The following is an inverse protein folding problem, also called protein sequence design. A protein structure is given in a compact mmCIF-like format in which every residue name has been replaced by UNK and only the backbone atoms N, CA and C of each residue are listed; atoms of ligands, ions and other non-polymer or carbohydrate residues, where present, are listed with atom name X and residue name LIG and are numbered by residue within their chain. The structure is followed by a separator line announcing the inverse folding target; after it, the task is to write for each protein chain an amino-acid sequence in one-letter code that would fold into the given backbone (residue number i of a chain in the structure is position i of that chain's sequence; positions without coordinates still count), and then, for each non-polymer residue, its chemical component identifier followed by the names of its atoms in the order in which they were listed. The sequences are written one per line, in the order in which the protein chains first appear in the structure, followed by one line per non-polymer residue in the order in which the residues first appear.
data_IF_896718342891
#
_entry.id   IF_896718342891
#
_cell.length_a   1.000
_cell.length_b   1.000
_cell.length_c   1.000
_cell.angle_alpha   90.00
_cell.angle_beta   90.00
_cell.angle_gamma   90.00
#
_symmetry.space_group_name_H-M   'P 1'
#
loop_
_entity.id
_entity.type
_entity.pdbx_description
1 polymer ?
#
# COMPACT_ATOMS: atom_id res chain seq x y z
N UNK A 1 -9.11 0.04 19.26
CA UNK A 1 -7.12 0.12 18.99
C UNK A 1 -7.58 -0.63 18.11
N UNK A 2 -6.35 -0.41 16.92
CA UNK A 2 -6.69 -1.14 15.74
C UNK A 2 -6.41 -2.54 15.59
N UNK A 3 -7.12 -3.56 15.48
CA UNK A 3 -6.38 -4.95 15.02
C UNK A 3 -6.09 -4.94 13.46
N UNK A 4 -5.21 -5.18 13.21
CA UNK A 4 -4.86 -5.98 11.44
C UNK A 4 -4.95 -7.19 11.79
N UNK A 5 -5.84 -7.48 11.41
CA UNK A 5 -6.39 -9.30 11.36
C UNK A 5 -4.98 -10.07 10.87
N UNK A 6 -4.08 -9.55 10.11
CA UNK A 6 -3.11 -10.07 9.69
C UNK A 6 -1.79 -9.86 10.85
N UNK A 7 -0.89 -10.76 10.80
CA UNK A 7 0.48 -10.23 11.30
C UNK A 7 1.46 -11.71 10.41
N UNK A 8 2.89 -11.12 9.98
CA UNK A 8 3.56 -11.91 9.54
C UNK A 8 3.91 -12.35 10.65
N UNK A 9 4.59 -13.83 10.13
CA UNK A 9 5.77 -14.21 10.77
C UNK A 9 7.48 -13.95 10.23
N UNK A 10 8.20 -15.34 10.79
CA UNK A 10 9.38 -15.03 10.78
C UNK A 10 9.59 -15.56 9.43
N UNK A 11 8.99 -16.58 8.92
CA UNK A 11 8.77 -17.66 7.52
C UNK A 11 8.70 -16.07 6.34
N UNK A 12 7.66 -15.68 6.59
CA UNK A 12 7.33 -14.32 5.92
C UNK A 12 8.43 -13.41 5.49
N UNK A 13 8.93 -12.89 6.87
CA UNK A 13 9.80 -11.88 6.61
C UNK A 13 10.83 -12.39 6.22
N UNK A 14 11.71 -13.98 5.83
CA UNK A 14 12.44 -14.25 5.41
C UNK A 14 12.48 -14.70 3.61
N UNK A 15 10.93 -14.59 3.33
CA UNK A 15 10.57 -15.07 1.90
C UNK A 15 10.78 -13.47 1.36
N UNK A 16 10.20 -11.95 1.93
CA UNK A 16 10.58 -10.73 2.06
C UNK A 16 11.77 -10.32 1.57
N UNK A 17 12.56 -10.47 2.80
CA UNK A 17 13.73 -10.45 2.48
C UNK A 17 14.99 -11.08 1.54
N UNK A 18 14.32 -12.49 0.86
CA UNK A 18 14.89 -13.31 -0.29
C UNK A 18 14.56 -12.62 -1.19
N UNK A 19 13.58 -11.97 -1.21
CA UNK A 19 12.48 -11.10 -3.00
C UNK A 19 13.61 -9.99 -2.74
N UNK A 20 13.99 -9.73 -1.79
CA UNK A 20 14.87 -8.02 -1.73
C UNK A 20 14.08 -7.06 -1.97
N UNK A 21 12.37 -7.07 -1.60
CA UNK A 21 11.42 -6.00 -0.80
C UNK A 21 11.84 -5.85 -0.06
N UNK A 22 11.79 -3.90 -0.16
CA UNK A 22 12.33 -3.15 1.10
C UNK A 22 11.34 -2.66 2.75
N UNK A 23 9.62 -3.04 1.91
CA UNK A 23 8.55 -2.71 2.89
C UNK A 23 7.39 -2.99 2.07
N UNK A 24 6.62 -3.63 2.45
CA UNK A 24 5.14 -4.11 2.98
C UNK A 24 4.39 -3.33 3.66
N UNK A 25 3.32 -2.58 2.88
CA UNK A 25 1.99 -1.59 3.65
C UNK A 25 1.24 -2.38 3.33
N UNK A 26 -0.01 -2.34 4.63
CA UNK A 26 -1.24 -2.38 4.21
C UNK A 26 -2.04 -1.21 4.36
N UNK A 27 -2.63 -0.81 3.18
CA UNK A 27 -3.11 0.53 2.76
C UNK A 27 -5.25 -0.07 2.85
N UNK A 28 -5.50 1.09 2.68
CA UNK A 28 -7.15 1.14 2.26
C UNK A 28 -8.22 0.99 3.68
N UNK A 29 -9.39 0.93 3.39
CA UNK A 29 -10.03 0.63 4.54
C UNK A 29 -9.65 -0.05 5.58
N UNK A 30 -8.79 -1.19 5.46
CA UNK A 30 -8.12 -1.84 6.61
C UNK A 30 -7.21 -1.69 7.34
N UNK A 31 -6.36 -0.46 6.81
CA UNK A 31 -5.39 0.23 7.75
C UNK A 31 -6.33 1.60 8.47
N UNK A 32 -7.69 1.84 7.59
CA UNK A 32 -8.27 2.90 8.82
C UNK A 32 -9.30 2.70 9.48
N UNK A 33 -9.58 1.31 9.84
CA UNK A 33 -10.18 0.75 10.89
C UNK A 33 -11.72 0.62 10.26
N UNK A 34 -11.83 1.00 9.11
CA UNK A 34 -13.13 1.36 8.45
C UNK A 34 -13.60 -0.02 8.14
N UNK A 35 -13.35 -0.83 8.58
CA UNK A 35 -13.66 -2.23 8.66
C UNK A 35 -14.93 -3.19 8.27
N UNK A 36 -15.82 -4.02 6.97
CA UNK A 36 -16.60 -4.24 7.14
C UNK A 36 -16.10 -5.71 6.51
N UNK A 37 -17.09 -6.85 6.46
CA UNK A 37 -17.16 -7.78 5.99
C UNK A 37 -16.80 -7.81 4.37
N UNK A 38 -16.84 -6.87 3.40
CA UNK A 38 -16.67 -6.72 2.42
C UNK A 38 -15.82 -5.87 1.72
N UNK A 39 -15.00 -5.26 2.52
CA UNK A 39 -13.88 -4.36 2.61
C UNK A 39 -12.40 -5.09 2.06
N UNK A 40 -11.97 -4.56 1.01
CA UNK A 40 -10.73 -5.35 0.09
C UNK A 40 -9.41 -4.77 0.76
N UNK A 41 -8.64 -5.66 0.53
CA UNK A 41 -6.91 -5.88 1.43
C UNK A 41 -6.16 -5.16 0.58
N UNK A 42 -5.74 -3.72 0.17
CA UNK A 42 -4.73 -3.25 -0.14
C UNK A 42 -3.68 -3.19 0.29
N UNK A 43 -2.64 -3.87 -0.63
CA UNK A 43 -1.12 -3.89 -0.30
C UNK A 43 -0.20 -2.82 -1.08
N UNK A 44 0.79 -1.82 -0.33
CA UNK A 44 1.57 -1.61 -1.28
C UNK A 44 3.02 -1.90 -1.00
N UNK A 45 3.86 -2.46 -2.39
CA UNK A 45 5.26 -2.74 -1.88
C UNK A 45 6.00 -1.93 -2.50
N UNK A 46 7.31 -1.31 -1.81
CA UNK A 46 8.17 -0.19 -2.14
C UNK A 46 9.19 -1.51 -2.94
N UNK A 47 9.53 -0.48 -4.05
CA UNK A 47 10.28 -1.05 -5.53
C UNK A 47 9.09 -1.15 -6.36
N UNK A 48 10.28 -1.55 -7.45
CA UNK A 48 10.15 -1.85 -8.76
C UNK A 48 8.70 -2.88 -9.10
N UNK A 49 8.14 -3.05 -10.11
CA UNK A 49 7.28 -4.17 -10.14
C UNK A 49 7.69 -5.33 -10.85
N UNK A 50 7.11 -6.35 -10.12
CA UNK A 50 7.90 -8.25 -10.42
C UNK A 50 6.91 -8.94 -10.21
N UNK A 51 6.69 -9.70 -11.51
CA UNK A 51 5.09 -10.46 -11.79
C UNK A 51 5.55 -11.65 -10.64
N UNK A 52 6.73 -12.16 -10.43
CA UNK A 52 7.23 -13.10 -9.66
C UNK A 52 6.56 -13.40 -8.10
N UNK A 53 7.26 -11.83 -7.87
CA UNK A 53 6.85 -11.34 -6.11
C UNK A 53 5.80 -11.32 -5.94
N UNK A 54 4.83 -10.51 -7.10
CA UNK A 54 3.70 -10.46 -7.45
C UNK A 54 3.09 -11.92 -6.63
N UNK A 55 3.29 -13.16 -7.58
CA UNK A 55 2.62 -14.29 -7.25
C UNK A 55 3.05 -14.52 -5.91
N UNK A 56 4.00 -14.47 -5.36
CA UNK A 56 4.74 -15.45 -3.83
C UNK A 56 3.88 -14.72 -3.02
N UNK A 57 3.56 -12.91 -3.08
CA UNK A 57 3.20 -12.16 -1.97
C UNK A 57 1.34 -12.80 -1.92
N UNK A 58 1.25 -13.11 -3.11
CA UNK A 58 -0.75 -13.19 -3.57
C UNK A 58 -0.74 -14.49 -2.29
N UNK A 59 0.17 -15.47 -2.33
CA UNK A 59 0.13 -16.52 -2.11
C UNK A 59 0.08 -16.42 -0.61
N UNK A 60 1.40 -15.77 -0.61
CA UNK A 60 1.70 -15.82 0.84
C UNK A 60 0.06 -14.99 1.88
N UNK A 61 -0.03 -14.13 1.25
CA UNK A 61 -1.47 -13.04 1.78
C UNK A 61 -2.84 -13.66 1.49
N UNK A 62 -3.02 -14.74 0.53
CA UNK A 62 -4.27 -14.72 0.65
C UNK A 62 -4.28 -16.00 1.52
N UNK A 63 -3.39 -16.91 1.59
CA UNK A 63 -3.27 -17.84 3.14
C UNK A 63 -3.62 -17.16 4.27
N UNK A 64 -2.73 -15.99 4.84
CA UNK A 64 -2.91 -15.71 6.48
C UNK A 64 -4.51 -14.75 5.81
N UNK A 65 -5.08 -14.65 5.25
CA UNK A 65 -6.20 -13.53 5.32
C UNK A 65 -7.47 -14.85 5.25
N UNK A 66 -7.24 -15.76 4.69
CA UNK A 66 -7.75 -16.67 4.78
C UNK A 66 -9.93 -16.55 4.59
N UNK A 67 -9.76 -15.85 3.45
CA UNK A 67 -11.22 -14.85 3.38
C UNK A 67 -11.59 -15.24 1.71
N UNK A 68 -12.79 -15.13 1.64
CA UNK A 68 -12.96 -14.96 0.19
C UNK A 68 -13.15 -13.21 -0.60
N UNK A 69 -12.19 -12.45 0.32
CA UNK A 69 -11.94 -10.98 -0.20
C UNK A 69 -11.00 -10.64 -1.15
N UNK A 70 -10.84 -9.42 -1.57
CA UNK A 70 -10.17 -9.40 -3.02
C UNK A 70 -9.24 -8.46 -2.33
N UNK A 71 -7.81 -9.49 -3.09
CA UNK A 71 -6.32 -8.81 -2.51
C UNK A 71 -5.84 -8.30 -3.62
N UNK A 72 -5.77 -6.53 -3.60
CA UNK A 72 -4.74 -6.01 -4.53
C UNK A 72 -3.13 -5.81 -4.03
N UNK A 73 -2.61 -6.24 -5.29
CA UNK A 73 -1.06 -5.25 -4.60
C UNK A 73 -1.21 -4.55 -5.89
N UNK A 74 -0.24 -3.69 -5.00
CA UNK A 74 0.44 -2.46 -5.79
C UNK A 74 1.60 -2.15 -5.54
N UNK A 75 2.11 -1.75 -6.96
CA UNK A 75 4.22 -2.21 -6.15
C UNK A 75 4.34 -0.01 -6.84
N UNK A 76 5.17 0.17 -5.70
CA UNK A 76 5.49 1.40 -5.81
C UNK A 76 5.57 2.45 -7.04
N UNK A 77 6.21 1.49 -7.97
CA UNK A 77 6.47 1.77 -9.08
C UNK A 77 5.14 2.32 -10.57
N UNK A 78 4.60 1.57 -9.73
CA UNK A 78 3.39 1.96 -10.45
C UNK A 78 1.85 2.34 -9.86
N UNK A 79 1.94 2.73 -8.76
CA UNK A 79 1.22 3.45 -7.69
C UNK A 79 0.92 4.77 -8.00
N UNK A 80 -0.11 5.49 -8.47
CA UNK A 80 -0.60 6.84 -8.38
C UNK A 80 -0.18 7.82 -7.32
N UNK A 81 0.61 8.56 -7.39
CA UNK A 81 0.30 9.58 -6.47
C UNK A 81 -0.46 9.53 -5.14
N UNK A 82 -1.81 9.47 -5.63
CA UNK A 82 -2.88 9.78 -4.57
C UNK A 82 -2.61 8.48 -3.74
N UNK A 83 -2.38 7.12 -3.80
CA UNK A 83 -2.50 5.61 -3.45
C UNK A 83 -1.27 6.01 -2.37
N UNK A 84 -0.01 6.45 -3.25
CA UNK A 84 1.27 6.63 -2.40
C UNK A 84 1.08 7.83 -1.39
N UNK A 85 0.41 8.76 -1.43
CA UNK A 85 0.20 9.60 -0.15
C UNK A 85 -1.03 8.95 0.68
N UNK A 86 -2.23 8.36 0.46
CA UNK A 86 -2.57 7.35 1.26
C UNK A 86 -1.56 6.42 2.21
N UNK A 87 -0.99 6.00 1.30
CA UNK A 87 -0.51 4.94 2.24
C UNK A 87 0.57 4.98 3.43
N UNK A 88 1.47 6.86 2.60
CA UNK A 88 2.57 6.77 3.58
C UNK A 88 1.23 7.30 4.86
N UNK A 89 0.44 8.04 4.75
CA UNK A 89 -0.19 9.03 6.17
C UNK A 89 -1.06 8.16 6.62
N UNK A 90 -1.81 6.42 6.02
CA UNK A 90 -2.11 5.76 7.49
C UNK A 90 -2.01 4.77 6.80
N UNK A 91 -0.83 4.12 6.14
CA UNK A 91 -0.58 2.45 6.43
C UNK A 91 -0.10 2.03 7.11
N UNK A 92 -0.51 0.96 7.16
CA UNK A 92 0.51 -0.20 8.63
C UNK A 92 1.59 -0.57 7.68
N UNK A 93 2.57 -0.58 8.29
CA UNK A 93 3.77 -1.02 7.84
C UNK A 93 4.05 -2.53 8.43
N UNK A 94 3.59 -3.66 7.55
CA UNK A 94 3.77 -5.32 7.96
C UNK A 94 5.04 -5.30 7.70
N UNK A 95 6.17 -4.96 6.62
CA UNK A 95 7.44 -5.70 7.11
C UNK A 95 8.02 -4.24 6.29
N UNK A 96 9.72 -3.93 6.90
CA UNK A 96 10.38 -3.04 6.45
C UNK A 96 11.58 -3.59 6.83
N UNK A 97 12.33 -3.79 5.73
CA UNK A 97 14.03 -4.41 5.28
C UNK A 97 14.43 -3.23 6.57
N UNK A 98 14.40 -1.96 6.79
CA UNK A 98 15.52 -1.66 7.87
C UNK A 98 14.52 -0.42 8.59
N UNK A 99 14.68 0.02 9.72
CA UNK A 99 13.89 0.86 10.68
C UNK A 99 13.38 2.13 10.03
N UNK A 100 14.40 2.62 9.04
CA UNK A 100 14.34 3.72 7.96
C UNK A 100 13.38 4.04 6.51
N UNK A 101 13.20 2.56 5.96
CA UNK A 101 12.81 2.49 4.83
C UNK A 101 11.75 3.37 4.68
N UNK A 102 10.41 3.01 5.60
CA UNK A 102 9.05 3.66 5.41
C UNK A 102 9.33 4.82 5.75
N UNK A 103 9.51 5.85 7.05
CA UNK A 103 10.01 6.78 7.38
C UNK A 103 10.68 7.52 5.90
N UNK A 104 12.11 6.89 5.07
CA UNK A 104 11.81 8.15 3.82
C UNK A 104 11.17 7.73 2.78
N UNK A 105 10.38 6.70 2.51
CA UNK A 105 9.09 6.65 1.50
C UNK A 105 8.39 8.03 1.73
N UNK A 106 7.95 8.19 2.99
CA UNK A 106 7.02 9.15 3.65
C UNK A 106 7.14 10.16 3.57
N UNK A 107 8.52 10.43 3.73
CA UNK A 107 9.30 12.12 3.34
C UNK A 107 9.32 12.29 2.06
N UNK A 108 9.71 11.13 1.14
CA UNK A 108 9.80 11.33 -0.53
C UNK A 108 8.04 11.59 -0.60
N UNK A 109 7.41 11.14 -0.30
CA UNK A 109 5.76 10.76 -1.08
C UNK A 109 5.47 12.11 -0.62
N UNK A 110 5.55 12.92 0.57
CA UNK A 110 5.43 14.02 0.91
C UNK A 110 5.52 15.67 0.33
N UNK A 111 7.14 15.09 -0.04
CA UNK A 111 7.72 16.05 -0.89
C UNK A 111 7.28 15.92 -2.27
N UNK A 112 6.76 15.13 -3.15
CA UNK A 112 6.46 14.78 -4.41
C UNK A 112 4.79 15.24 -4.45
N UNK A 113 4.23 15.00 -2.87
CA UNK A 113 2.84 15.26 -3.20
C UNK A 113 2.85 17.03 -2.83
N UNK A 114 3.64 17.45 -2.28
CA UNK A 114 3.78 19.03 -2.08
C UNK A 114 3.38 19.60 -3.57
N UNK A 115 4.70 19.29 -4.13
CA UNK A 115 5.27 19.65 -6.03
C UNK A 115 4.35 19.43 -6.89
N UNK A 116 2.99 18.44 -6.37
CA UNK A 116 2.83 18.10 -7.30
C UNK A 116 0.87 18.90 -7.49
N UNK A 117 0.97 19.77 -5.27
CA UNK A 117 -0.33 20.00 -5.48
C UNK A 117 -1.06 21.42 -6.31
N UNK A 118 -0.59 22.15 -7.34
CA UNK A 118 -0.94 23.14 -7.85
C UNK A 118 -1.46 22.54 -9.40
N UNK A 119 -0.27 21.81 -9.96
CA UNK A 119 -1.57 20.50 -10.94
C UNK A 119 -2.72 19.88 -10.50
N UNK A 120 -2.54 19.09 -9.12
CA UNK A 120 -3.36 17.98 -8.99
C UNK A 120 -4.85 18.94 -8.38
N UNK A 121 -4.43 20.04 -7.79
CA UNK A 121 -6.13 21.50 -8.05
C UNK A 121 -6.74 21.47 -9.00
N UNK A 122 -5.93 21.85 -10.00
CA UNK A 122 -6.27 22.08 -11.56
C UNK A 122 -7.06 20.86 -12.22
N UNK A 123 -6.60 19.54 -11.97
CA UNK A 123 -7.31 18.25 -12.73
C UNK A 123 -8.14 17.90 -11.84
N UNK A 124 -8.23 18.23 -10.66
CA UNK A 124 -9.46 18.08 -9.58
C UNK A 124 -10.75 18.70 -10.04
N UNK A 125 -10.56 20.01 -10.00
CA UNK A 125 -11.58 20.87 -10.44
C UNK A 125 -11.83 20.99 -11.89
N UNK A 126 -11.16 20.59 -12.71
CA UNK A 126 -11.65 20.03 -14.28
C UNK A 126 -12.70 18.57 -14.09
N UNK A 127 -12.12 17.72 -13.70
CA UNK A 127 -12.73 16.82 -13.07
C UNK A 127 -13.75 16.65 -12.50
N UNK A 128 -13.92 17.50 -11.93
CA UNK A 128 -15.35 17.80 -10.47
C UNK A 128 -16.45 18.65 -11.28
N UNK A 129 -15.82 19.15 -12.45
CA UNK A 129 -16.51 20.02 -13.48
C UNK A 129 -17.04 18.94 -14.48
N UNK A 130 -16.42 17.97 -15.18
CA UNK A 130 -16.84 16.53 -16.02
C UNK A 130 -18.11 15.71 -15.29
N UNK A 131 -17.52 15.77 -14.10
CA UNK A 131 -18.79 14.08 -13.61
C UNK A 131 -20.29 15.08 -12.73
N UNK A 132 -20.09 16.60 -12.63
CA UNK A 132 -21.38 17.15 -11.61
C UNK A 132 -22.25 16.94 -13.11
N UNK A 133 -23.10 16.62 -13.13
CA UNK A 133 -24.43 17.36 -13.79
C UNK A 133 -24.51 18.77 -14.05
#
# INVERSE_FOLDING_TARGET
MIRVSMNLNEKDFEKLNKLGRECLILCGSQAQKVVNNKSDYDFLVLGPKNQKTYDILYDMLSEKINKLTDIDIVFESAAPMEFKQHAAKYGIVLYEKSSSVFADFKQKVMIEYSDFAPYRAIFSNATLARIQP
#
